data_IF_835796484975
#
_entry.id   IF_835796484975
#
_cell.length_a   1.000
_cell.length_b   1.000
_cell.length_c   1.000
_cell.angle_alpha   90.00
_cell.angle_beta   90.00
_cell.angle_gamma   90.00
#
_symmetry.space_group_name_H-M   'P 1'
#
loop_
_entity.id
_entity.type
_entity.pdbx_description
1 polymer ?
#
# COMPACT_ATOMS: atom_id res chain seq x y z
N UNK A 1 -42.95 7.99 6.74
CA UNK A 1 -41.28 7.65 7.66
C UNK A 1 -41.78 5.70 7.93
N UNK A 2 -43.09 5.88 8.00
CA UNK A 2 -42.98 4.01 8.76
C UNK A 2 -42.72 3.23 7.71
N UNK A 3 -42.88 3.10 6.38
CA UNK A 3 -42.49 2.42 5.24
C UNK A 3 -40.99 2.18 5.43
N UNK A 4 -40.56 3.53 5.71
CA UNK A 4 -38.94 3.62 5.71
C UNK A 4 -37.95 2.91 6.21
N UNK A 5 -38.98 3.34 7.73
CA UNK A 5 -38.20 2.53 9.07
C UNK A 5 -38.26 0.97 8.61
N UNK A 6 -39.02 0.27 8.31
CA UNK A 6 -39.58 -1.29 8.28
C UNK A 6 -38.33 -1.74 7.05
N UNK A 7 -38.56 -0.72 5.75
CA UNK A 7 -37.44 -1.30 5.00
C UNK A 7 -35.92 -1.48 5.24
N UNK A 8 -35.53 -0.51 5.88
CA UNK A 8 -34.01 -0.32 6.34
C UNK A 8 -34.01 -1.62 7.95
N UNK A 9 -34.85 -1.64 9.05
CA UNK A 9 -34.82 -2.60 9.30
C UNK A 9 -34.93 -4.50 9.05
N UNK A 10 -35.64 -4.50 8.08
CA UNK A 10 -35.35 -5.78 7.24
C UNK A 10 -34.19 -6.16 6.48
N UNK A 11 -33.15 -5.03 5.83
CA UNK A 11 -32.00 -5.13 5.80
C UNK A 11 -31.03 -5.47 6.52
N UNK A 12 -31.24 -4.75 8.06
CA UNK A 12 -30.21 -5.01 8.92
C UNK A 12 -30.60 -6.35 9.76
N UNK A 13 -31.83 -6.83 9.42
CA UNK A 13 -31.82 -8.37 9.66
C UNK A 13 -31.66 -9.51 9.01
N UNK A 14 -31.37 -9.20 7.52
CA UNK A 14 -30.38 -9.77 6.75
C UNK A 14 -29.06 -9.64 6.64
N UNK A 15 -28.60 -9.03 7.55
CA UNK A 15 -27.10 -8.71 7.82
C UNK A 15 -26.66 -9.71 8.92
N UNK A 16 -27.38 -10.14 9.37
CA UNK A 16 -27.02 -10.29 10.90
C UNK A 16 -26.80 -12.20 10.70
N UNK A 17 -27.21 -12.36 9.37
CA UNK A 17 -26.92 -13.90 9.04
C UNK A 17 -25.46 -13.90 8.49
N UNK A 18 -24.71 -14.40 9.45
CA UNK A 18 -23.22 -14.89 9.13
C UNK A 18 -22.63 -14.55 7.42
N UNK A 19 -22.31 -13.57 7.23
CA UNK A 19 -21.34 -13.70 6.11
C UNK A 19 -19.75 -14.01 6.48
N UNK A 20 -20.09 -14.91 6.09
CA UNK A 20 -18.59 -15.89 6.30
C UNK A 20 -18.63 -15.78 4.67
N UNK A 21 -17.68 -14.92 4.26
CA UNK A 21 -16.80 -14.03 2.91
C UNK A 21 -16.53 -15.20 1.88
N UNK A 22 -17.82 -15.68 1.25
CA UNK A 22 -17.87 -16.73 0.07
C UNK A 22 -16.92 -15.57 -0.86
N UNK A 23 -15.83 -16.33 -0.76
CA UNK A 23 -15.09 -15.18 -2.72
C UNK A 23 -15.84 -15.58 -3.71
N UNK A 24 -16.36 -14.11 -4.22
CA UNK A 24 -17.63 -14.27 -5.27
C UNK A 24 -16.25 -13.84 -6.24
N UNK A 25 -15.79 -15.23 -7.16
CA UNK A 25 -15.02 -14.83 -7.97
C UNK A 25 -15.94 -14.22 -9.39
N UNK A 26 -15.84 -12.62 -9.23
CA UNK A 26 -16.27 -11.95 -10.38
C UNK A 26 -15.13 -11.75 -11.57
N UNK A 27 -15.45 -11.49 -12.79
CA UNK A 27 -14.75 -11.48 -13.85
C UNK A 27 -14.05 -10.29 -13.74
N UNK A 28 -12.29 -10.35 -14.23
CA UNK A 28 -11.50 -9.58 -14.37
C UNK A 28 -11.22 -8.25 -15.07
N UNK A 29 -12.33 -7.01 -14.86
CA UNK A 29 -12.50 -5.81 -15.32
C UNK A 29 -12.96 -5.11 -15.20
N UNK A 30 -14.23 -5.17 -13.55
CA UNK A 30 -15.23 -4.57 -12.63
C UNK A 30 -14.18 -4.77 -11.39
N UNK A 31 -13.72 -5.77 -11.59
CA UNK A 31 -12.61 -5.68 -10.14
C UNK A 31 -11.84 -4.97 -9.90
N UNK A 32 -11.76 -4.16 -10.58
CA UNK A 32 -10.63 -3.37 -10.61
C UNK A 32 -10.77 -1.60 -9.77
N UNK A 33 -12.60 -1.47 -10.13
CA UNK A 33 -12.76 -0.23 -9.23
C UNK A 33 -13.73 -0.86 -8.04
N UNK A 34 -14.58 -2.13 -7.71
CA UNK A 34 -15.24 -2.97 -6.97
C UNK A 34 -14.68 -4.10 -6.49
N UNK A 35 -13.48 -4.03 -6.47
CA UNK A 35 -12.54 -5.56 -6.44
C UNK A 35 -12.50 -5.35 -4.64
N UNK A 36 -12.50 -7.24 -4.26
CA UNK A 36 -11.88 -7.11 -2.74
C UNK A 36 -10.86 -6.64 -2.73
N UNK A 37 -10.56 -5.73 -1.72
CA UNK A 37 -9.71 -4.99 -1.09
C UNK A 37 -8.34 -6.03 -1.36
N UNK A 38 -8.08 -6.85 -0.55
CA UNK A 38 -6.76 -7.81 -0.71
C UNK A 38 -6.56 -8.51 -2.36
N UNK A 39 -7.04 -8.33 -2.62
CA UNK A 39 -7.24 -8.26 -4.42
C UNK A 39 -6.41 -7.09 -5.47
N UNK A 40 -6.93 -5.97 -4.99
CA UNK A 40 -6.72 -4.64 -5.81
C UNK A 40 -5.37 -4.46 -4.89
N UNK A 41 -4.59 -4.82 -3.56
CA UNK A 41 -3.50 -4.58 -3.11
C UNK A 41 -2.68 -5.49 -3.33
N UNK A 42 -2.71 -6.91 -3.42
CA UNK A 42 -2.22 -7.76 -4.35
C UNK A 42 -1.62 -7.51 -5.46
N UNK A 43 -2.72 -7.33 -6.49
CA UNK A 43 -2.36 -6.41 -8.18
C UNK A 43 -1.51 -5.21 -8.09
N UNK A 44 -1.32 -4.53 -7.15
CA UNK A 44 -0.37 -3.32 -6.80
C UNK A 44 0.97 -3.73 -6.26
N UNK A 45 0.68 -4.47 -5.11
CA UNK A 45 2.05 -4.92 -4.64
C UNK A 45 3.01 -5.46 -6.31
N UNK A 46 2.05 -6.65 -6.82
CA UNK A 46 3.05 -7.23 -8.24
C UNK A 46 3.23 -6.17 -9.03
N UNK A 47 2.73 -5.13 -9.21
CA UNK A 47 3.17 -4.27 -10.15
C UNK A 47 3.91 -3.35 -9.49
N UNK A 48 4.44 -3.00 -8.13
CA UNK A 48 5.27 -1.97 -7.68
C UNK A 48 6.76 -2.94 -7.46
N UNK A 49 6.43 -3.86 -6.78
CA UNK A 49 7.76 -4.19 -6.53
C UNK A 49 9.00 -4.63 -7.38
N UNK A 50 8.07 -4.71 -8.61
CA UNK A 50 9.60 -5.24 -9.73
C UNK A 50 9.93 -3.27 -9.63
N UNK A 51 8.70 -2.11 -9.99
CA UNK A 51 10.00 -0.93 -10.30
C UNK A 51 10.25 -0.29 -8.86
N UNK A 52 10.03 -0.55 -7.90
CA UNK A 52 10.95 -0.02 -6.81
C UNK A 52 12.07 -0.98 -6.52
N UNK A 53 12.17 -2.36 -6.64
CA UNK A 53 13.56 -2.61 -6.60
C UNK A 53 14.28 -2.14 -8.20
N UNK A 54 14.09 -1.72 -8.91
CA UNK A 54 14.85 -1.52 -10.15
C UNK A 54 15.10 0.50 -9.41
N UNK A 55 14.71 1.31 -8.73
CA UNK A 55 14.74 2.28 -8.46
C UNK A 55 15.73 2.42 -7.52
N UNK A 56 15.46 1.26 -6.37
CA UNK A 56 16.25 1.17 -5.04
C UNK A 56 18.30 0.81 -5.68
N UNK A 57 17.99 -0.26 -6.88
CA UNK A 57 19.25 -0.92 -7.54
C UNK A 57 19.81 0.39 -7.80
N UNK A 58 19.32 1.99 -8.61
CA UNK A 58 19.58 2.91 -9.59
C UNK A 58 20.07 3.17 -8.32
N UNK A 59 19.48 3.75 -7.37
CA UNK A 59 19.78 4.17 -6.22
C UNK A 59 21.06 3.64 -5.48
N UNK A 60 21.38 2.79 -5.21
CA UNK A 60 22.46 2.04 -4.77
C UNK A 60 23.75 1.93 -5.49
N UNK A 61 23.32 1.86 -6.49
CA UNK A 61 24.65 2.20 -8.36
C UNK A 61 25.07 3.32 -7.99
N UNK A 62 24.22 4.44 -7.69
CA UNK A 62 25.04 5.94 -7.79
C UNK A 62 25.29 6.34 -6.60
N UNK A 63 24.94 5.64 -5.50
CA UNK A 63 25.64 6.00 -4.46
C UNK A 63 27.01 4.92 -4.00
N UNK A 64 26.92 3.25 -4.55
CA UNK A 64 28.43 2.77 -4.30
C UNK A 64 29.55 3.75 -5.46
N UNK A 65 28.90 3.82 -6.48
CA UNK A 65 29.76 5.18 -8.08
C UNK A 65 30.32 6.34 -7.58
N UNK A 66 29.79 6.76 -6.36
CA UNK A 66 30.28 7.87 -5.02
C UNK A 66 31.27 7.16 -4.39
N UNK A 67 30.62 6.37 -3.52
CA UNK A 67 31.90 6.14 -2.76
C UNK A 67 33.14 5.15 -2.91
N UNK A 68 32.80 4.50 -4.04
CA UNK A 68 34.03 3.59 -4.67
C UNK A 68 34.74 4.75 -5.59
N UNK A 69 34.49 6.05 -6.25
CA UNK A 69 35.32 6.45 -7.56
C UNK A 69 36.07 7.84 -6.76
N UNK A 70 36.29 7.96 -5.63
CA UNK A 70 37.05 8.13 -4.23
C UNK A 70 38.14 7.59 -4.00
N UNK A 71 37.86 6.17 -3.81
CA UNK A 71 38.67 5.13 -2.84
C UNK A 71 39.88 4.21 -4.47
N UNK A 72 38.89 4.02 -5.14
CA UNK A 72 39.47 3.57 -6.60
C UNK A 72 40.38 4.15 -7.56
N UNK A 73 40.06 5.80 -7.44
CA UNK A 73 41.06 6.39 -8.09
C UNK A 73 42.53 6.41 -7.76
N UNK A 74 42.95 5.80 -6.59
CA UNK A 74 43.87 6.13 -6.31
C UNK A 74 44.95 4.63 -6.67
N UNK A 75 45.92 4.62 -6.98
CA UNK A 75 47.07 3.77 -7.73
C UNK A 75 47.20 2.09 -6.52
N UNK A 76 46.25 2.36 -5.53
CA UNK A 76 46.51 1.00 -5.11
C UNK A 76 45.02 1.06 -4.30
N UNK A 77 44.98 -0.65 -4.20
CA UNK A 77 43.57 -0.90 -3.80
C UNK A 77 43.45 -0.49 -2.41
N UNK A 78 42.28 0.36 -1.82
CA UNK A 78 41.94 0.62 -0.60
C UNK A 78 42.17 -1.01 0.07
N UNK A 79 42.28 -0.30 1.88
CA UNK A 79 42.48 -1.26 3.06
C UNK A 79 40.66 -2.05 2.63
N UNK A 80 41.24 -3.37 3.17
CA UNK A 80 39.21 -3.97 3.01
C UNK A 80 38.55 -3.99 4.36
N UNK A 81 39.69 -3.90 5.60
CA UNK A 81 38.82 -3.43 7.16
C UNK A 81 38.45 -2.31 6.43
N UNK A 82 38.88 -1.29 6.02
CA UNK A 82 37.77 0.46 5.62
C UNK A 82 36.73 0.31 4.35
N UNK A 83 36.67 -0.45 4.08
CA UNK A 83 35.72 -1.02 2.57
C UNK A 83 34.82 -1.31 3.75
N UNK A 84 35.27 -2.81 4.70
CA UNK A 84 34.13 -3.20 5.41
C UNK A 84 33.37 -2.66 6.34
N UNK A 85 33.95 -1.56 6.72
CA UNK A 85 33.01 -0.56 8.07
C UNK A 85 32.21 0.05 6.70
N UNK A 86 32.84 0.76 5.78
CA UNK A 86 31.91 1.50 4.99
C UNK A 86 30.79 1.32 4.81
N UNK A 87 30.92 -0.40 3.88
CA UNK A 87 29.77 -1.20 3.38
C UNK A 87 29.25 -2.02 4.59
N UNK A 88 29.36 -2.29 5.14
CA UNK A 88 28.09 -2.20 6.95
C UNK A 88 27.26 -0.91 6.85
N UNK A 89 27.72 0.13 6.55
CA UNK A 89 26.11 1.64 6.93
C UNK A 89 25.92 1.39 5.78
N UNK A 90 25.70 0.62 5.27
CA UNK A 90 24.27 0.83 3.96
C UNK A 90 23.65 -0.30 4.35
N UNK A 91 22.05 0.43 4.78
CA UNK A 91 21.26 -1.07 5.17
C UNK A 91 20.89 -1.70 4.01
N UNK A 92 20.42 -1.13 2.58
CA UNK A 92 20.29 -1.96 2.21
C UNK A 92 20.82 -2.75 0.79
N UNK A 93 22.69 -2.83 1.42
CA UNK A 93 24.16 -3.75 0.54
C UNK A 93 23.65 -5.04 1.29
N UNK A 94 23.03 -6.37 0.32
CA UNK A 94 22.97 -7.72 0.44
C UNK A 94 24.45 -8.01 0.18
N UNK A 95 25.37 -7.41 -0.67
CA UNK A 95 26.88 -8.10 -0.90
C UNK A 95 27.40 -6.91 -1.52
N UNK A 96 28.82 -6.72 -1.40
CA UNK A 96 29.58 -6.52 -3.22
C UNK A 96 30.59 -7.25 -2.98
N UNK A 97 31.16 -7.29 -4.35
CA UNK A 97 32.37 -8.26 -4.78
C UNK A 97 33.19 -7.08 -5.72
N UNK A 98 33.87 -6.97 -5.59
CA UNK A 98 35.35 -5.95 -6.67
C UNK A 98 36.52 -7.01 -7.17
N UNK A 99 36.32 -7.00 -8.25
CA UNK A 99 36.87 -7.85 -8.89
C UNK A 99 38.01 -7.00 -10.62
N UNK A 100 38.80 -7.52 -10.79
CA UNK A 100 39.79 -7.14 -11.75
C UNK A 100 39.57 -7.60 -12.42
N UNK A 101 40.41 -8.17 -14.20
CA UNK A 101 40.38 -9.05 -15.04
C UNK A 101 40.71 -10.24 -14.46
N UNK A 102 41.78 -10.62 -13.70
CA UNK A 102 42.63 -11.61 -12.87
C UNK A 102 41.60 -12.39 -11.76
N UNK A 103 41.32 -11.51 -10.68
CA UNK A 103 41.05 -12.12 -9.46
C UNK A 103 39.51 -11.18 -8.50
N UNK A 104 39.13 -11.66 -7.71
CA UNK A 104 38.51 -11.16 -6.66
C UNK A 104 39.13 -10.87 -5.88
N UNK A 105 38.90 -8.91 -5.81
CA UNK A 105 39.82 -8.60 -5.04
C UNK A 105 39.51 -8.44 -3.61
N UNK A 106 37.92 -7.76 -3.77
CA UNK A 106 37.11 -7.79 -1.94
C UNK A 106 36.25 -8.34 -2.62
N UNK A 107 34.87 -9.15 -1.38
CA UNK A 107 33.81 -9.39 -1.36
C UNK A 107 33.19 -9.47 0.13
N UNK A 108 32.04 -8.54 -0.07
CA UNK A 108 31.09 -9.02 1.55
C UNK A 108 29.91 -9.22 1.28
N UNK A 109 29.09 -10.25 2.41
CA UNK A 109 28.08 -10.93 2.10
C UNK A 109 27.67 -10.16 3.66
N UNK A 110 25.87 -9.90 3.19
CA UNK A 110 25.47 -9.63 4.65
C UNK A 110 24.70 -10.97 5.12
N UNK A 111 24.51 -11.87 4.34
CA UNK A 111 23.68 -13.22 4.22
C UNK A 111 24.30 -14.37 3.63
N UNK A 112 23.91 -15.09 4.23
CA UNK A 112 25.02 -16.84 3.79
C UNK A 112 26.29 -16.73 3.26
N UNK A 113 27.07 -17.73 2.86
CA UNK A 113 28.29 -17.77 2.97
C UNK A 113 29.23 -17.41 1.45
N UNK A 114 28.11 -17.20 0.31
CA UNK A 114 28.59 -17.55 -0.85
C UNK A 114 28.04 -16.08 -1.77
N UNK A 115 28.40 -15.58 -2.59
CA UNK A 115 27.92 -14.59 -3.22
C UNK A 115 26.71 -15.10 -4.36
N UNK A 116 25.85 -14.44 -4.25
CA UNK A 116 24.25 -15.02 -4.73
C UNK A 116 24.73 -15.47 -6.42
N UNK A 117 23.71 -16.08 -7.30
CA UNK A 117 23.96 -16.22 -8.42
C UNK A 117 23.49 -14.97 -9.47
N UNK A 118 23.92 -15.15 -10.75
CA UNK A 118 24.00 -14.03 -11.72
C UNK A 118 22.03 -13.35 -11.76
N UNK A 119 21.33 -14.07 -11.50
CA UNK A 119 20.06 -13.53 -11.29
C UNK A 119 20.02 -11.58 -10.74
N UNK A 120 20.28 -12.00 -9.24
CA UNK A 120 20.15 -10.42 -8.78
C UNK A 120 21.68 -9.40 -9.03
N UNK A 121 22.51 -10.18 -9.38
CA UNK A 121 23.65 -9.52 -9.30
C UNK A 121 23.44 -8.22 -10.49
N UNK A 122 23.35 -7.12 -9.83
CA UNK A 122 24.07 -5.74 -10.79
C UNK A 122 25.44 -5.24 -10.89
N UNK A 123 26.13 -5.24 -11.70
CA UNK A 123 27.36 -4.89 -12.00
C UNK A 123 27.60 -3.64 -12.51
N UNK A 124 28.44 -2.95 -12.53
CA UNK A 124 29.18 -1.67 -12.98
C UNK A 124 30.73 -1.68 -13.06
N UNK A 125 31.44 -1.02 -13.79
CA UNK A 125 32.54 -0.37 -13.83
C UNK A 125 33.23 0.53 -13.52
N UNK A 126 34.16 0.77 -12.69
CA UNK A 126 35.26 1.95 -12.34
C UNK A 126 36.49 1.85 -12.54
N UNK A 127 37.05 2.65 -13.50
CA UNK A 127 38.19 1.97 -14.22
C UNK A 127 38.98 0.72 -14.89
N UNK A 128 39.69 0.27 -14.38
CA UNK A 128 39.70 -1.44 -14.48
C UNK A 128 38.65 -2.27 -13.80
N UNK A 129 38.16 -2.00 -12.94
CA UNK A 129 37.72 -2.85 -11.55
C UNK A 129 35.88 -2.96 -11.99
N UNK A 130 35.39 -4.22 -12.18
CA UNK A 130 34.14 -4.66 -12.09
C UNK A 130 33.69 -4.54 -10.59
N UNK A 131 32.21 -4.20 -10.35
CA UNK A 131 31.90 -4.03 -9.39
C UNK A 131 30.59 -5.00 -9.31
N UNK A 132 30.26 -5.89 -8.59
CA UNK A 132 29.11 -6.35 -8.76
C UNK A 132 28.64 -6.55 -7.14
N UNK A 133 27.31 -6.19 -7.66
CA UNK A 133 26.13 -5.80 -6.17
C UNK A 133 25.41 -6.75 -6.25
N UNK A 134 24.77 -6.43 -5.04
CA UNK A 134 23.06 -7.10 -4.77
C UNK A 134 22.45 -6.81 -3.54
N UNK A 135 21.28 -6.40 -3.94
CA UNK A 135 20.06 -5.92 -2.71
C UNK A 135 19.60 -6.80 -2.23
N UNK A 136 20.00 -6.59 -0.29
CA UNK A 136 19.19 -7.11 0.32
C UNK A 136 19.50 -6.62 1.72
N UNK A 137 18.05 -6.35 2.77
CA UNK A 137 17.86 -5.91 3.94
C UNK A 137 19.00 -6.79 5.13
N UNK A 138 19.71 -5.63 5.83
CA UNK A 138 20.12 -6.07 7.02
C UNK A 138 18.97 -6.32 7.88
N UNK A 139 18.85 -7.18 9.09
CA UNK A 139 18.08 -7.02 10.30
C UNK A 139 18.21 -5.79 10.97
N UNK A 140 16.82 -5.39 11.58
CA UNK A 140 16.42 -4.28 12.17
C UNK A 140 16.52 -2.77 11.26
N UNK A 141 16.80 -2.87 9.87
CA UNK A 141 15.87 -1.58 9.08
C UNK A 141 14.34 -1.74 9.17
N UNK A 142 13.95 -0.28 9.49
CA UNK A 142 12.32 -0.20 9.08
C UNK A 142 11.73 -0.51 8.11
N UNK A 143 10.55 -1.46 8.17
CA UNK A 143 9.90 -1.40 6.91
C UNK A 143 9.44 -0.13 6.05
N UNK A 144 9.82 -0.44 4.61
CA UNK A 144 9.34 0.52 3.99
C UNK A 144 7.80 0.43 3.68
N UNK A 145 7.01 1.37 4.52
CA UNK A 145 5.66 2.36 4.66
C UNK A 145 5.59 2.14 3.29
N UNK A 146 3.95 1.41 2.90
CA UNK A 146 3.88 1.45 1.35
C UNK A 146 2.35 2.12 1.47
N UNK A 147 2.78 3.71 1.66
CA UNK A 147 1.78 4.68 2.23
C UNK A 147 0.33 4.74 1.08
N UNK A 148 -0.19 3.93 0.78
CA UNK A 148 -0.92 4.41 -0.43
C UNK A 148 -2.78 3.14 -0.15
N UNK A 149 -2.79 2.34 0.14
CA UNK A 149 -3.53 1.18 0.31
C UNK A 149 -4.45 1.25 1.45
N UNK A 150 -4.29 1.75 2.51
CA UNK A 150 -5.09 2.08 3.16
C UNK A 150 -6.10 0.91 3.79
N UNK A 151 -5.23 -0.09 3.67
CA UNK A 151 -5.84 -1.84 4.18
C UNK A 151 -4.73 -2.27 4.56
N UNK A 152 -4.59 -3.31 5.89
CA UNK A 152 -3.88 -3.45 6.58
C UNK A 152 -2.84 -4.87 6.40
N UNK A 153 -2.95 -5.38 4.99
CA UNK A 153 -2.21 -6.22 4.75
C UNK A 153 -0.86 -6.46 5.41
N UNK A 154 -0.11 -7.70 5.19
CA UNK A 154 1.25 -7.90 5.66
C UNK A 154 2.05 -8.48 4.52
N UNK A 155 2.93 -8.20 4.26
CA UNK A 155 4.12 -9.34 3.18
C UNK A 155 5.09 -9.25 3.23
N UNK A 156 5.72 -10.51 2.41
CA UNK A 156 7.27 -10.81 2.80
C UNK A 156 7.74 -10.82 1.68
N UNK A 157 8.68 -10.06 0.56
CA UNK A 157 8.77 -10.73 -0.52
C UNK A 157 10.78 -11.14 -0.27
N UNK A 158 11.14 -12.14 -0.86
CA UNK A 158 12.06 -12.64 -0.96
C UNK A 158 12.64 -12.65 -2.08
N UNK A 159 13.99 -12.90 -2.53
CA UNK A 159 14.86 -12.99 -3.48
C UNK A 159 14.80 -14.68 -4.12
N UNK A 160 14.97 -14.86 -5.32
CA UNK A 160 15.10 -16.25 -5.41
C UNK A 160 16.24 -16.92 -4.66
N UNK A 161 17.60 -15.86 -4.07
CA UNK A 161 18.39 -16.39 -3.45
C UNK A 161 18.11 -16.51 -1.74
N UNK A 162 16.71 -16.26 -1.64
CA UNK A 162 16.04 -16.21 0.18
C UNK A 162 16.36 -15.53 0.52
N UNK A 163 16.74 -14.34 0.04
CA UNK A 163 16.97 -13.13 0.85
C UNK A 163 15.74 -11.92 1.04
N UNK A 164 15.62 -11.35 2.15
CA UNK A 164 14.96 -10.60 2.52
C UNK A 164 14.75 -9.26 1.56
N UNK A 165 13.84 -9.17 0.64
CA UNK A 165 14.22 -7.61 0.04
C UNK A 165 13.03 -6.58 0.69
N UNK A 166 11.87 -6.85 0.62
CA UNK A 166 10.67 -6.05 1.05
C UNK A 166 10.03 -6.95 2.17
N UNK A 167 9.61 -6.13 3.22
CA UNK A 167 8.61 -6.83 4.06
C UNK A 167 7.50 -5.65 4.54
N UNK A 168 6.42 -5.66 4.73
CA UNK A 168 5.45 -4.85 5.44
C UNK A 168 4.66 -5.82 6.88
N UNK A 169 4.12 -5.50 7.88
CA UNK A 169 4.07 -5.76 9.03
C UNK A 169 2.50 -5.41 8.90
N UNK A 170 1.60 -6.06 9.39
CA UNK A 170 0.61 -5.23 10.43
C UNK A 170 0.41 -6.17 11.50
N UNK A 171 -0.54 -5.40 12.81
CA UNK A 171 -0.84 -5.81 13.72
C UNK A 171 -1.10 -7.34 13.78
N UNK A 172 -1.68 -7.92 12.64
CA UNK A 172 -2.67 -9.27 12.67
C UNK A 172 -1.27 -10.39 12.39
N UNK A 173 -0.71 -9.86 11.81
CA UNK A 173 -0.03 -10.77 10.79
C UNK A 173 1.48 -10.33 10.93
N UNK A 174 2.17 -10.12 12.57
CA UNK A 174 3.93 -9.94 13.24
C UNK A 174 5.09 -11.48 13.03
N UNK A 175 5.57 -11.55 12.75
CA UNK A 175 6.58 -12.63 12.89
C UNK A 175 7.53 -12.06 13.43
N UNK A 176 7.73 -12.58 14.89
CA UNK A 176 8.03 -12.29 16.31
C UNK A 176 9.82 -13.24 16.30
N UNK A 177 10.23 -13.97 15.47
CA UNK A 177 11.59 -14.33 14.94
C UNK A 177 12.46 -13.91 13.35
N UNK A 178 13.57 -14.45 13.40
CA UNK A 178 14.70 -14.14 12.51
C UNK A 178 13.68 -14.03 11.71
N UNK A 179 13.44 -13.39 10.31
CA UNK A 179 13.03 -13.19 9.08
C UNK A 179 13.31 -14.02 7.69
N UNK A 180 13.49 -15.62 8.07
CA UNK A 180 14.82 -16.61 7.25
C UNK A 180 12.91 -16.94 6.42
N UNK A 181 13.47 -17.69 4.90
CA UNK A 181 12.29 -18.27 4.12
C UNK A 181 11.61 -19.30 4.79
N UNK A 182 12.38 -20.01 5.61
CA UNK A 182 12.16 -21.05 5.87
C UNK A 182 11.04 -21.10 7.16
N UNK A 183 11.55 -20.44 8.55
CA UNK A 183 10.75 -19.94 9.25
C UNK A 183 9.34 -19.40 8.97
N UNK A 184 9.55 -18.23 7.35
CA UNK A 184 8.40 -17.88 6.90
C UNK A 184 7.32 -19.27 6.49
N UNK A 185 8.12 -20.32 5.44
CA UNK A 185 6.85 -21.51 5.56
C UNK A 185 6.36 -22.20 6.67
N UNK A 186 7.30 -22.32 7.50
CA UNK A 186 6.82 -23.09 8.47
C UNK A 186 5.67 -22.05 9.16
N UNK A 187 5.58 -21.04 9.68
CA UNK A 187 4.50 -20.18 9.81
C UNK A 187 3.29 -20.09 8.99
N UNK A 188 3.86 -20.07 7.53
CA UNK A 188 2.52 -20.31 6.51
C UNK A 188 1.68 -21.02 6.49
N UNK A 189 2.56 -22.59 6.86
CA UNK A 189 1.82 -23.93 6.67
C UNK A 189 0.73 -24.10 8.33
N UNK A 190 1.50 -23.27 9.31
CA UNK A 190 0.43 -23.05 10.65
C UNK A 190 -0.74 -22.29 10.53
N UNK A 191 -0.36 -21.32 10.02
CA UNK A 191 -1.42 -19.83 9.76
C UNK A 191 -2.61 -20.56 8.74
N UNK A 192 -2.09 -21.38 7.45
CA UNK A 192 -2.95 -21.18 6.40
C UNK A 192 -4.19 -21.85 6.38
N UNK A 193 -4.33 -22.94 7.97
CA UNK A 193 -5.67 -23.54 8.20
C UNK A 193 -6.41 -22.22 8.70
N UNK A 194 -6.07 -21.29 9.33
CA UNK A 194 -7.36 -20.24 9.94
C UNK A 194 -7.36 -19.02 8.93
N UNK A 195 -6.16 -18.42 7.94
CA UNK A 195 -6.19 -17.49 7.30
C UNK A 195 -6.98 -17.71 6.20
N UNK A 196 -7.51 -16.70 5.56
CA UNK A 196 -8.55 -16.76 4.27
C UNK A 196 -8.00 -15.85 3.33
N UNK A 197 -7.13 -16.60 2.59
CA UNK A 197 -6.70 -15.59 1.15
C UNK A 197 -5.25 -15.57 1.41
N UNK A 198 -4.71 -16.10 2.21
CA UNK A 198 -3.15 -16.04 2.06
C UNK A 198 -2.46 -16.62 0.66
N UNK A 199 -1.79 -16.33 0.57
CA UNK A 199 -0.88 -16.87 -0.64
C UNK A 199 0.87 -16.58 -0.98
N UNK A 200 1.42 -17.79 -1.42
CA UNK A 200 2.25 -17.70 -1.78
C UNK A 200 2.62 -17.65 -3.51
N UNK A 201 2.69 -16.55 -3.46
CA UNK A 201 2.92 -15.92 -5.32
C UNK A 201 5.05 -16.10 -5.44
N UNK A 202 5.19 -16.80 -6.89
CA UNK A 202 6.15 -17.31 -7.27
C UNK A 202 6.06 -16.18 -8.30
N UNK A 203 7.54 -15.23 -8.48
CA UNK A 203 7.36 -14.53 -9.16
C UNK A 203 8.79 -14.47 -9.91
N UNK A 204 9.01 -13.97 -10.96
CA UNK A 204 10.32 -14.53 -11.91
C UNK A 204 11.67 -14.21 -10.91
N UNK A 205 11.43 -13.53 -10.31
CA UNK A 205 12.71 -12.87 -9.53
C UNK A 205 12.77 -13.09 -8.25
N UNK A 206 11.70 -14.06 -7.97
CA UNK A 206 11.49 -14.25 -6.29
C UNK A 206 10.66 -14.79 -5.83
N UNK A 207 9.81 -14.89 -4.21
CA UNK A 207 8.82 -15.07 -3.87
C UNK A 207 8.21 -14.37 -2.87
N UNK A 208 7.07 -13.73 -3.08
CA UNK A 208 6.42 -12.98 -2.47
C UNK A 208 5.30 -13.80 -1.21
N UNK A 209 5.07 -13.61 -0.29
CA UNK A 209 4.13 -13.98 0.76
C UNK A 209 3.33 -13.33 1.11
N UNK A 210 2.33 -13.66 0.71
CA UNK A 210 0.99 -12.51 1.33
C UNK A 210 -0.48 -12.87 2.04
N UNK A 211 -0.20 -11.72 3.01
CA UNK A 211 -1.17 -12.17 4.04
C UNK A 211 -2.38 -11.25 3.92
N UNK A 212 -3.70 -11.69 3.75
CA UNK A 212 -4.66 -10.60 3.78
C UNK A 212 -4.82 -10.07 4.90
N UNK A 213 -5.53 -8.69 5.23
CA UNK A 213 -6.16 -8.68 7.13
C UNK A 213 -7.41 -8.97 7.63
N UNK A 214 -7.55 -9.78 8.03
CA UNK A 214 -8.48 -10.77 8.48
C UNK A 214 -9.50 -9.85 9.64
N UNK A 215 -8.96 -8.82 10.24
CA UNK A 215 -9.81 -7.98 11.15
C UNK A 215 -10.26 -6.93 10.31
N UNK A 216 -9.52 -6.35 8.96
CA UNK A 216 -10.01 -4.75 8.15
C UNK A 216 -11.68 -5.03 8.28
N UNK A 217 -12.76 -4.09 8.67
CA UNK A 217 -13.81 -4.14 8.61
C UNK A 217 -13.79 -4.26 6.88
N UNK A 218 -14.90 -5.20 6.22
CA UNK A 218 -14.55 -5.15 5.08
C UNK A 218 -14.92 -4.14 4.62
N UNK A 219 -13.96 -4.09 3.22
CA UNK A 219 -14.01 -2.49 2.75
C UNK A 219 -15.56 -2.41 1.92
N UNK A 220 -16.26 -3.60 1.60
CA UNK A 220 -18.12 -3.70 1.01
C UNK A 220 -18.67 -2.83 2.42
N UNK A 221 -18.57 -3.40 3.94
CA UNK A 221 -19.23 -2.36 4.62
C UNK A 221 -19.11 -0.86 5.10
N UNK A 222 -17.49 -0.53 4.90
CA UNK A 222 -17.16 1.18 4.94
C UNK A 222 -17.58 1.20 4.08
N UNK A 223 -17.74 0.75 2.40
CA UNK A 223 -18.51 1.52 1.29
C UNK A 223 -19.75 1.62 1.57
N UNK A 224 -20.42 -0.09 1.94
CA UNK A 224 -21.75 0.78 1.78
C UNK A 224 -22.28 1.68 3.16
N UNK A 225 -21.73 1.62 4.29
CA UNK A 225 -21.96 2.83 5.02
C UNK A 225 -21.82 4.22 4.46
N UNK A 226 -20.64 4.45 3.89
CA UNK A 226 -20.13 5.51 3.04
C UNK A 226 -21.28 6.05 1.97
N UNK A 227 -21.48 4.96 1.13
CA UNK A 227 -22.74 5.38 0.34
C UNK A 227 -23.89 5.49 0.49
N UNK A 228 -24.71 4.93 1.68
CA UNK A 228 -25.71 5.30 2.62
C UNK A 228 -25.54 6.68 3.35
N UNK A 229 -24.74 6.96 3.76
CA UNK A 229 -24.16 8.20 4.24
C UNK A 229 -24.04 9.43 3.28
N UNK A 230 -23.89 9.12 2.02
CA UNK A 230 -24.25 10.04 0.67
C UNK A 230 -25.47 10.19 0.14
N UNK A 231 -25.81 9.40 0.27
CA UNK A 231 -27.34 9.47 -0.73
C UNK A 231 -28.68 9.77 1.23
N UNK A 232 -28.20 9.91 2.57
CA UNK A 232 -28.74 10.20 3.36
C UNK A 232 -28.62 12.01 3.21
N UNK A 233 -27.30 12.18 3.18
CA UNK A 233 -26.40 13.66 2.71
C UNK A 233 -27.45 14.34 1.56
N UNK A 234 -27.64 13.77 0.24
CA UNK A 234 -28.31 14.11 -0.60
C UNK A 234 -29.60 14.25 -0.63
N UNK A 235 -30.65 13.32 0.22
CA UNK A 235 -31.68 13.37 0.74
C UNK A 235 -32.14 14.62 1.36
N UNK A 236 -31.43 14.95 2.72
CA UNK A 236 -30.98 15.61 3.53
C UNK A 236 -31.38 16.96 2.57
N UNK A 237 -30.19 17.24 1.98
CA UNK A 237 -30.20 18.83 1.19
C UNK A 237 -31.08 18.65 0.13
N UNK A 238 -31.92 17.83 -0.70
CA UNK A 238 -33.34 18.23 -1.13
C UNK A 238 -34.73 18.50 -0.21
N UNK A 239 -34.69 17.77 0.76
CA UNK A 239 -35.24 18.44 2.25
C UNK A 239 -35.22 20.03 2.13
N UNK A 240 -33.73 20.27 2.36
CA UNK A 240 -33.48 21.37 3.10
C UNK A 240 -33.91 22.68 2.17
N UNK A 241 -33.58 22.25 0.85
CA UNK A 241 -33.72 23.57 -0.60
C UNK A 241 -35.53 23.25 -0.97
N UNK A 242 -35.97 22.17 -0.99
CA UNK A 242 -37.75 22.28 -1.00
C UNK A 242 -38.07 22.68 0.80
N UNK A 243 -37.62 22.99 1.71
CA UNK A 243 -38.30 23.66 3.11
C UNK A 243 -38.29 25.35 2.68
N UNK A 244 -36.59 25.74 2.11
CA UNK A 244 -36.26 26.78 2.33
C UNK A 244 -37.08 27.25 0.47
N UNK A 245 -37.63 26.95 -0.15
CA UNK A 245 -38.17 27.34 -1.09
C UNK A 245 -39.62 27.36 -1.00
N UNK A 246 -40.13 26.89 0.02
CA UNK A 246 -41.59 27.14 0.74
C UNK A 246 -41.73 27.82 1.18
N UNK A 247 -40.75 28.56 2.57
CA UNK A 247 -40.44 29.73 2.97
C UNK A 247 -39.84 31.03 2.90
N UNK A 248 -39.11 30.91 1.51
CA UNK A 248 -38.93 31.97 0.66
C UNK A 248 -40.33 32.29 -0.12
N UNK A 249 -41.05 31.59 -0.63
CA UNK A 249 -42.98 31.72 -1.19
C UNK A 249 -43.59 32.29 -0.42
N UNK A 250 -43.36 31.44 0.89
CA UNK A 250 -44.51 32.22 1.98
C UNK A 250 -43.77 33.80 2.31
N UNK A 251 -42.87 33.97 2.45
CA UNK A 251 -41.88 35.06 3.08
C UNK A 251 -42.77 36.49 1.58
N UNK A 252 -41.96 35.73 0.48
CA UNK A 252 -42.86 36.82 -0.68
C UNK A 252 -44.23 37.16 -0.85
N UNK A 253 -44.81 36.13 -0.77
CA UNK A 253 -46.84 36.48 -0.29
C UNK A 253 -46.68 37.12 0.57
N UNK A 254 -45.91 36.97 2.16
CA UNK A 254 -46.59 38.10 2.91
C UNK A 254 -46.37 39.59 2.44
N UNK A 255 -44.61 39.79 2.17
CA UNK A 255 -44.36 40.88 1.30
C UNK A 255 -45.17 42.12 0.20
N UNK A 256 -45.74 40.48 -0.53
CA UNK A 256 -46.46 41.35 -1.66
C UNK A 256 -47.96 41.38 -0.90
N UNK A 257 -48.19 41.31 -0.04
CA UNK A 257 -49.40 41.36 0.73
C UNK A 257 -49.67 42.52 1.81
N UNK A 258 -47.98 42.84 2.04
CA UNK A 258 -47.78 43.85 3.07
C UNK A 258 -47.96 45.29 2.04
N UNK A 259 -47.12 45.01 1.01
CA UNK A 259 -46.77 46.50 -0.01
C UNK A 259 -48.95 46.28 -0.76
N UNK A 260 -49.59 45.42 -0.84
CA UNK A 260 -50.87 46.05 -1.19
C UNK A 260 -51.57 46.62 -0.61
N UNK A 261 -51.42 45.99 0.89
CA UNK A 261 -52.29 47.06 2.01
C UNK A 261 -51.29 48.74 1.81
N UNK A 262 -50.19 48.70 2.37
CA UNK A 262 -50.13 50.13 2.10
C UNK A 262 -49.92 51.02 1.30
N UNK A 263 -50.14 50.25 0.01
CA UNK A 263 -50.39 50.98 -1.74
C UNK A 263 -52.31 51.40 -1.39
N UNK A 264 -52.61 50.51 -0.69
CA UNK A 264 -54.48 50.51 -0.25
C UNK A 264 -54.65 52.12 0.53
N UNK A 265 -53.63 52.00 2.25
CA UNK A 265 -53.44 53.28 2.73
C UNK A 265 -53.55 54.37 2.26
N UNK A 266 -52.26 54.48 1.23
CA UNK A 266 -51.72 55.53 0.69
C UNK A 266 -52.90 56.10 -0.10
N UNK A 267 -53.84 55.30 -0.72
CA UNK A 267 -54.83 55.76 -1.39
C UNK A 267 -55.86 56.47 -1.03
N UNK A 268 -56.04 56.02 0.28
CA UNK A 268 -57.41 56.45 0.89
C UNK A 268 -57.16 57.57 1.47
N UNK A 269 -55.74 58.18 1.67
CA UNK A 269 -54.94 58.54 2.49
C UNK A 269 -54.86 60.26 1.46
N UNK A 270 -54.76 59.57 0.28
CA UNK A 270 -55.22 60.76 -0.88
C UNK A 270 -56.28 61.10 -1.43
N UNK A 271 -57.21 60.27 -1.50
CA UNK A 271 -58.70 60.42 -1.71
C UNK A 271 -59.83 61.59 -0.65
N UNK A 272 -58.83 61.88 0.85
CA UNK A 272 -59.70 63.05 1.37
C UNK A 272 -58.99 64.33 1.41
#
# INVERSE_FOLDING_TARGET
MKRLFFIISSLLLFWHQSVAAETFHFESTVSELLGNPATVEKSRLLEWIPVWRKEEESRLEVYLKKVLSIQLKNSSFPNKEKLKTEFKKIPNLGGIRIRNQKSTLFYQVSYGVEFPNLSQIRSFTIKDYYVDFYLGRQTGIVPVEFLKTGLACAFYYFSEDETLLYFQESSEWKITTEKSIGELNSFFKTQNTNCQGCEVIRLIDGTLFFFPSQSGISFWLRLTINLLLSICAFVLTIFFFRSFWIRNRETLRKAIQTKKNLDQEKKSILSQ
#
